data_IF_048570770640
#
_entry.id   IF_048570770640
#
_cell.length_a   1.000
_cell.length_b   1.000
_cell.length_c   1.000
_cell.angle_alpha   90.00
_cell.angle_beta   90.00
_cell.angle_gamma   90.00
#
_symmetry.space_group_name_H-M   'P 1'
#
loop_
_entity.id
_entity.type
_entity.pdbx_description
1 polymer ?
#
# COMPACT_ATOMS: atom_id res chain seq x y z
N UNK A 1 4.70 -16.12 -19.93
CA UNK A 1 5.15 -14.90 -18.61
C UNK A 1 4.36 -15.47 -17.38
N UNK A 2 5.59 -15.10 -16.57
CA UNK A 2 4.96 -15.53 -15.39
C UNK A 2 3.88 -14.60 -14.50
N UNK A 3 3.20 -15.61 -13.98
CA UNK A 3 1.92 -15.34 -13.33
C UNK A 3 1.90 -13.92 -12.21
N UNK A 4 3.00 -13.68 -12.09
CA UNK A 4 3.28 -12.80 -10.58
C UNK A 4 4.15 -11.42 -11.40
N UNK A 5 4.40 -11.59 -12.92
CA UNK A 5 4.94 -10.50 -13.52
C UNK A 5 3.80 -9.74 -14.09
N UNK A 6 2.84 -10.76 -14.68
CA UNK A 6 1.71 -10.48 -15.25
C UNK A 6 0.64 -9.73 -14.28
N UNK A 7 0.05 -8.64 -13.88
CA UNK A 7 -0.72 -7.99 -12.47
C UNK A 7 -2.17 -8.42 -13.62
N UNK A 8 -2.19 -10.03 -14.16
CA UNK A 8 -3.70 -10.45 -15.15
C UNK A 8 -4.56 -11.32 -13.72
N UNK A 9 -5.68 -10.81 -13.81
CA UNK A 9 -6.96 -11.67 -13.32
C UNK A 9 -6.50 -13.20 -12.79
N UNK A 10 -6.52 -13.59 -11.84
CA UNK A 10 -6.63 -15.01 -11.41
C UNK A 10 -7.38 -15.71 -11.44
N UNK A 11 -7.41 -16.88 -12.26
CA UNK A 11 -8.92 -17.45 -12.46
C UNK A 11 -8.87 -18.00 -11.05
N UNK A 12 -10.49 -18.55 -10.97
CA UNK A 12 -11.10 -18.79 -9.40
C UNK A 12 -10.77 -20.25 -8.78
N UNK A 13 -9.89 -20.73 -9.25
CA UNK A 13 -8.89 -21.83 -9.15
C UNK A 13 -8.19 -21.72 -7.76
N UNK A 14 -7.66 -20.65 -8.13
CA UNK A 14 -6.45 -19.84 -7.98
C UNK A 14 -6.42 -19.15 -6.32
N UNK A 15 -7.66 -19.59 -5.84
CA UNK A 15 -8.20 -18.91 -4.16
C UNK A 15 -7.60 -18.23 -4.15
N UNK A 16 -7.14 -17.35 -4.73
CA UNK A 16 -6.32 -16.06 -4.23
C UNK A 16 -7.60 -14.97 -3.05
N UNK A 17 -6.63 -14.33 -2.37
CA UNK A 17 -7.50 -13.10 -1.29
C UNK A 17 -8.24 -12.40 -2.61
N UNK A 18 -9.42 -11.66 -2.27
CA UNK A 18 -9.86 -10.49 -2.59
C UNK A 18 -8.97 -9.51 -2.64
N UNK A 19 -8.88 -8.30 -3.31
CA UNK A 19 -8.12 -7.16 -2.85
C UNK A 19 -8.84 -6.10 -2.30
N UNK A 20 -10.41 -6.23 -2.00
CA UNK A 20 -11.20 -5.77 -1.19
C UNK A 20 -10.76 -6.11 0.35
N UNK A 21 -10.77 -7.43 0.65
CA UNK A 21 -10.44 -7.98 1.97
C UNK A 21 -8.97 -7.65 2.37
N UNK A 22 -8.09 -7.87 1.50
CA UNK A 22 -6.48 -6.94 1.46
C UNK A 22 -6.77 -5.57 2.30
N UNK A 23 -7.60 -4.98 1.90
CA UNK A 23 -7.80 -3.41 1.91
C UNK A 23 -7.97 -3.50 2.91
N UNK A 24 -9.26 -3.98 3.53
CA UNK A 24 -10.18 -4.11 4.50
C UNK A 24 -9.39 -4.49 6.06
N UNK A 25 -8.44 -5.18 5.62
CA UNK A 25 -7.58 -5.78 7.17
C UNK A 25 -6.29 -4.94 6.72
N UNK A 26 -5.98 -4.39 5.96
CA UNK A 26 -4.84 -3.39 5.82
C UNK A 26 -5.27 -2.04 6.56
N UNK A 27 -6.97 -1.79 6.71
CA UNK A 27 -7.52 -0.66 7.52
C UNK A 27 -7.32 -0.82 8.60
N UNK A 28 -8.13 -2.21 8.87
CA UNK A 28 -8.51 -2.04 10.01
C UNK A 28 -6.87 -1.86 11.14
N UNK A 29 -5.69 -3.08 10.84
CA UNK A 29 -4.51 -2.72 11.00
C UNK A 29 -3.90 -1.49 11.18
N UNK A 30 -4.34 -0.26 9.89
CA UNK A 30 -3.97 0.76 10.62
C UNK A 30 -4.33 1.71 11.39
N UNK A 31 -6.08 1.22 11.98
CA UNK A 31 -7.05 1.84 12.64
C UNK A 31 -7.15 1.57 14.19
N UNK A 32 -6.37 0.40 14.42
CA UNK A 32 -5.65 -0.05 15.48
C UNK A 32 -4.65 0.19 16.09
N UNK A 33 -4.16 0.64 15.05
CA UNK A 33 -2.35 1.08 15.46
C UNK A 33 -2.75 2.38 15.64
N UNK A 34 -3.18 3.18 15.23
CA UNK A 34 -3.65 4.69 15.84
C UNK A 34 -4.22 4.82 17.32
N UNK A 35 -5.36 3.65 17.49
CA UNK A 35 -6.01 3.65 18.73
C UNK A 35 -4.62 3.36 19.77
N UNK A 36 -4.13 2.30 19.18
CA UNK A 36 -2.71 1.85 20.35
C UNK A 36 -2.00 3.14 20.55
N UNK A 37 -1.96 3.63 19.38
CA UNK A 37 -0.58 4.88 19.30
C UNK A 37 -0.54 6.32 19.54
N UNK A 38 -1.93 6.63 20.03
CA UNK A 38 -2.59 8.08 19.64
C UNK A 38 -1.54 9.63 19.70
N UNK A 39 -1.50 9.99 18.71
CA UNK A 39 -0.36 11.41 18.00
C UNK A 39 0.98 10.63 17.85
N UNK A 40 1.36 9.81 17.54
CA UNK A 40 2.51 8.56 17.62
C UNK A 40 2.71 8.57 15.85
N UNK A 41 4.07 8.63 15.16
CA UNK A 41 3.86 8.51 13.56
C UNK A 41 4.46 6.94 14.02
N UNK A 42 3.77 6.14 13.45
CA UNK A 42 3.56 4.53 12.96
C UNK A 42 4.57 4.74 11.83
N UNK A 43 5.48 3.16 11.84
CA UNK A 43 5.98 2.82 10.52
C UNK A 43 5.52 1.19 10.47
N UNK A 44 5.01 1.22 9.15
CA UNK A 44 4.46 0.43 9.05
C UNK A 44 4.98 -0.29 7.46
N UNK A 45 5.49 -1.47 7.50
CA UNK A 45 5.85 -2.38 6.46
C UNK A 45 5.50 -3.46 5.97
N UNK A 46 5.40 -3.37 4.31
CA UNK A 46 4.28 -4.11 3.99
C UNK A 46 4.79 -4.67 2.29
N UNK A 47 4.38 -5.41 2.06
CA UNK A 47 4.96 -5.60 0.86
C UNK A 47 3.81 -4.90 -0.61
N UNK A 48 4.87 -4.75 -1.90
CA UNK A 48 4.08 -3.86 -2.94
C UNK A 48 2.44 -4.25 -2.90
N UNK A 49 2.35 -5.69 -2.87
CA UNK A 49 1.37 -6.36 -3.47
C UNK A 49 0.24 -5.63 -2.76
N UNK A 50 -0.06 -5.45 -1.18
CA UNK A 50 -0.69 -4.77 -0.17
C UNK A 50 -0.61 -3.66 0.13
N UNK A 51 0.22 -3.12 -0.94
CA UNK A 51 0.66 -1.40 -0.87
C UNK A 51 -0.89 -1.16 -2.10
N UNK A 52 -0.46 -1.44 -2.81
CA UNK A 52 -0.71 -1.78 -4.59
C UNK A 52 -2.56 -1.81 -4.17
N UNK A 53 -3.09 -2.47 -3.17
CA UNK A 53 -4.60 -2.88 -3.08
C UNK A 53 -4.98 -1.54 -2.48
N UNK A 54 -4.43 -1.08 -1.45
CA UNK A 54 -4.96 -0.10 -0.88
C UNK A 54 -4.66 1.66 -1.50
N UNK A 55 -3.58 2.04 -2.46
CA UNK A 55 -3.47 2.91 -3.40
C UNK A 55 -4.38 2.93 -4.29
N UNK A 56 -4.66 1.70 -4.97
CA UNK A 56 -5.72 1.50 -5.96
C UNK A 56 -7.08 1.98 -5.31
N UNK A 57 -7.26 1.60 -4.48
CA UNK A 57 -8.92 1.59 -3.62
C UNK A 57 -8.37 3.50 -3.21
N UNK A 58 -7.56 4.02 -3.40
CA UNK A 58 -7.65 5.28 -2.95
C UNK A 58 -7.49 6.86 -3.89
N UNK A 59 -7.12 6.17 -4.92
CA UNK A 59 -6.63 6.52 -5.93
C UNK A 59 -6.95 6.72 -7.70
N UNK A 60 -7.84 5.43 -7.62
CA UNK A 60 -7.62 5.21 -9.14
C UNK A 60 -7.45 4.70 -10.33
N UNK A 61 -5.87 5.33 -10.15
CA UNK A 61 -4.96 5.59 -11.19
C UNK A 61 -3.79 4.19 -11.16
N UNK A 62 -3.41 3.39 -12.20
CA UNK A 62 -2.47 2.65 -12.30
C UNK A 62 -1.10 2.75 -12.30
N UNK A 63 -1.15 4.12 -12.45
CA UNK A 63 0.68 4.72 -12.51
C UNK A 63 1.11 5.14 -11.25
N UNK A 64 0.10 5.24 -10.52
CA UNK A 64 0.27 5.28 -8.84
C UNK A 64 0.44 4.29 -7.95
N UNK A 65 0.27 3.14 -8.22
CA UNK A 65 0.19 1.98 -7.58
C UNK A 65 1.04 0.95 -7.55
N UNK A 66 1.75 1.25 -8.51
CA UNK A 66 3.14 -0.06 -8.37
C UNK A 66 4.20 0.48 -7.50
N UNK A 67 4.20 0.88 -5.88
CA UNK A 67 5.70 1.39 -5.69
C UNK A 67 6.45 0.96 -6.00
N UNK A 68 7.43 1.14 -5.46
CA UNK A 68 9.24 0.74 -5.68
C UNK A 68 9.58 0.08 -4.46
N UNK A 69 10.30 -1.14 -4.12
CA UNK A 69 10.81 -1.18 -3.29
C UNK A 69 11.41 0.08 -2.24
N UNK A 70 11.31 0.29 -1.03
CA UNK A 70 11.80 0.54 0.02
C UNK A 70 10.96 2.27 -0.14
N UNK A 71 9.81 2.35 -1.37
CA UNK A 71 9.57 3.64 -1.52
C UNK A 71 8.58 3.63 -0.15
N UNK A 72 8.30 4.66 0.51
CA UNK A 72 7.93 5.49 1.47
C UNK A 72 6.19 6.03 1.04
N UNK A 73 5.13 5.27 1.94
CA UNK A 73 3.87 5.79 1.43
C UNK A 73 3.43 6.59 2.71
N UNK A 74 2.82 7.73 2.97
CA UNK A 74 2.68 8.53 4.00
C UNK A 74 1.34 9.00 4.26
N UNK A 75 0.66 8.40 5.24
CA UNK A 75 -1.32 8.69 5.61
C UNK A 75 -1.28 9.16 6.61
N UNK A 76 -2.56 9.73 6.75
CA UNK A 76 -3.14 10.54 7.89
C UNK A 76 -3.71 9.93 8.51
N UNK A 77 -4.74 8.79 9.71
CA UNK A 77 -5.38 8.41 10.44
C UNK A 77 -6.54 9.22 11.16
N UNK A 78 -7.65 9.75 10.22
CA UNK A 78 -8.10 10.36 11.25
C UNK A 78 -9.09 9.64 11.89
N UNK A 79 -10.53 10.45 12.91
CA UNK A 79 -11.68 9.84 13.54
C UNK A 79 -12.52 9.22 12.51
N UNK A 80 -13.03 8.19 12.83
CA UNK A 80 -14.41 7.70 12.50
C UNK A 80 -13.82 6.26 11.26
N UNK A 81 -12.53 5.68 11.50
CA UNK A 81 -11.86 5.18 10.86
C UNK A 81 -12.20 5.30 9.45
N UNK A 82 -11.42 7.04 9.40
CA UNK A 82 -11.19 7.70 7.98
C UNK A 82 -9.73 7.47 8.21
N UNK A 83 -8.81 8.08 7.05
CA UNK A 83 -7.74 8.25 6.44
C UNK A 83 -7.69 9.01 4.99
N UNK A 84 -6.40 10.01 5.07
CA UNK A 84 -5.90 9.96 3.98
C UNK A 84 -4.66 10.10 3.02
N UNK A 85 -4.42 10.16 1.83
CA UNK A 85 -2.86 10.00 1.95
C UNK A 85 -2.26 11.76 1.83
N UNK A 86 -0.92 12.27 2.16
CA UNK A 86 -0.14 12.87 2.21
C UNK A 86 0.91 12.70 1.05
N UNK A 87 1.51 11.79 1.29
CA UNK A 87 2.57 11.53 -0.15
C UNK A 87 2.78 9.70 -0.20
N UNK A 88 3.01 9.61 -1.74
CA UNK A 88 2.77 8.20 -2.18
C UNK A 88 4.34 8.07 -2.87
N UNK A 89 4.81 6.61 -2.79
CA UNK A 89 6.11 5.92 -3.43
C UNK A 89 7.25 6.81 -3.59
N UNK A 90 7.18 7.57 -2.08
CA UNK A 90 8.92 8.39 -2.12
C UNK A 90 9.65 7.64 -1.83
N UNK A 91 10.85 8.09 -3.12
CA UNK A 91 11.87 7.24 -3.18
C UNK A 91 13.31 8.54 -3.12
N UNK A 92 12.90 10.01 -2.50
CA UNK A 92 14.14 11.11 -2.42
C UNK A 92 15.08 10.28 -1.52
N UNK A 93 14.66 9.82 -1.07
CA UNK A 93 15.75 8.99 0.39
C UNK A 93 16.86 7.86 -0.09
N UNK A 94 16.36 7.50 -1.61
CA UNK A 94 16.94 6.38 -2.19
C UNK A 94 18.54 6.85 -3.10
N UNK A 95 19.69 6.60 -2.82
CA UNK A 95 20.71 6.77 -3.83
C UNK A 95 20.42 7.31 -5.53
N UNK A 96 20.55 8.29 -5.79
CA UNK A 96 21.01 8.15 -7.31
C UNK A 96 21.51 7.18 -8.57
N UNK A 97 20.54 6.56 -9.06
CA UNK A 97 21.28 5.26 -9.92
C UNK A 97 22.94 5.84 -10.47
N UNK A 98 23.88 5.40 -9.59
CA UNK A 98 25.06 5.44 -10.24
C UNK A 98 25.04 5.21 -12.19
N UNK A 99 25.73 5.74 -12.66
CA UNK A 99 25.77 5.64 -14.22
C UNK A 99 26.82 4.73 -14.33
N UNK A 100 26.14 3.39 -14.48
CA UNK A 100 27.67 2.15 -14.89
C UNK A 100 27.53 2.37 -16.33
#
# INVERSE_FOLDING_TARGET
>A
IDAWIAQIELPPEAQAEPASEVVERIESALFDLAAAYPGKTVALILHGASIRCLLKRAVGNARITTPKNVSMTTMVVGPGRKWRLVQVADVSHMPKPTKE
#
